data_IF_572791763334
#
_entry.id   IF_572791763334
#
_cell.length_a   1.000
_cell.length_b   1.000
_cell.length_c   1.000
_cell.angle_alpha   90.00
_cell.angle_beta   90.00
_cell.angle_gamma   90.00
#
_symmetry.space_group_name_H-M   'P 1'
#
loop_
_entity.id
_entity.type
_entity.pdbx_description
1 polymer ?
#
# COMPACT_ATOMS: atom_id res chain seq x y z
N UNK A 1 7.64 3.74 -10.74
CA UNK A 1 6.63 2.63 -10.24
C UNK A 1 7.69 1.92 -8.94
N UNK A 2 7.92 2.83 -8.54
CA UNK A 2 9.38 1.97 -7.08
C UNK A 2 8.26 1.48 -5.99
N UNK A 3 7.11 1.44 -5.53
CA UNK A 3 6.64 1.30 -4.51
C UNK A 3 5.91 0.15 -4.61
N UNK A 4 5.52 -0.24 -5.98
CA UNK A 4 4.77 -1.50 -6.07
C UNK A 4 6.38 -3.12 -6.20
N UNK A 5 7.40 -2.77 -6.16
CA UNK A 5 8.23 -3.87 -5.49
C UNK A 5 8.38 -4.06 -4.26
N UNK A 6 8.34 -3.22 -3.64
CA UNK A 6 8.43 -3.37 -2.11
C UNK A 6 7.21 -3.39 -1.29
N UNK A 7 5.83 -3.74 -2.21
CA UNK A 7 4.74 -3.81 -1.47
C UNK A 7 4.59 -5.55 -1.90
N UNK A 8 5.30 -5.67 -3.02
CA UNK A 8 5.36 -6.91 -3.37
C UNK A 8 6.26 -8.06 -2.51
N UNK A 9 7.35 -7.54 -2.46
CA UNK A 9 8.01 -8.18 -1.52
C UNK A 9 7.89 -8.05 0.07
N UNK A 10 7.27 -7.22 0.37
CA UNK A 10 7.01 -7.24 1.84
C UNK A 10 5.83 -8.16 2.28
N UNK A 11 4.83 -8.37 0.92
CA UNK A 11 4.02 -9.32 0.45
C UNK A 11 3.97 -10.61 0.48
N UNK A 12 5.01 -11.25 -0.04
CA UNK A 12 5.95 -12.31 -0.14
C UNK A 12 6.23 -12.50 1.44
N UNK A 13 6.87 -11.66 1.69
CA UNK A 13 7.58 -12.45 3.39
C UNK A 13 6.61 -11.99 4.32
N UNK A 14 4.93 -11.72 4.06
CA UNK A 14 4.08 -11.95 5.19
C UNK A 14 3.84 -13.48 5.12
N UNK A 15 3.78 -13.67 3.40
CA UNK A 15 2.78 -14.86 3.12
C UNK A 15 4.39 -16.14 4.03
N UNK A 16 5.38 -15.95 3.57
CA UNK A 16 6.46 -16.56 4.44
C UNK A 16 6.42 -17.29 5.81
N UNK A 17 6.22 -15.77 6.33
CA UNK A 17 6.05 -15.23 8.15
C UNK A 17 4.67 -16.16 8.39
N UNK A 18 3.55 -16.01 7.68
CA UNK A 18 2.49 -16.91 8.10
C UNK A 18 2.69 -18.22 7.79
N UNK A 19 3.28 -18.73 6.46
CA UNK A 19 3.40 -19.95 7.16
C UNK A 19 4.54 -20.97 7.84
N UNK A 20 5.41 -19.98 7.93
CA UNK A 20 6.57 -20.19 8.77
C UNK A 20 5.91 -20.00 10.71
N UNK A 21 5.34 -19.42 10.82
CA UNK A 21 5.20 -19.24 12.57
C UNK A 21 3.55 -19.29 12.59
N UNK A 22 2.67 -19.08 11.79
CA UNK A 22 1.30 -18.97 12.03
C UNK A 22 0.85 -17.52 11.63
N UNK A 23 -0.42 -17.16 10.95
CA UNK A 23 -1.47 -15.96 11.17
C UNK A 23 -1.40 -14.94 12.72
N UNK A 24 -0.94 -15.93 13.22
CA UNK A 24 -1.36 -14.78 14.45
C UNK A 24 0.19 -14.50 15.66
N UNK A 25 0.83 -15.03 14.98
CA UNK A 25 2.81 -14.75 15.30
C UNK A 25 3.18 -13.20 15.15
N UNK A 26 2.89 -12.61 16.43
CA UNK A 26 2.91 -11.16 16.47
C UNK A 26 4.39 -10.61 15.27
N UNK A 27 5.23 -11.29 14.88
CA UNK A 27 5.89 -11.20 13.67
C UNK A 27 5.38 -11.18 12.67
N UNK A 28 4.23 -11.88 12.15
CA UNK A 28 3.61 -12.04 10.89
C UNK A 28 1.79 -10.74 11.08
N UNK A 29 1.60 -10.57 12.14
CA UNK A 29 0.84 -9.27 12.93
C UNK A 29 1.24 -8.07 11.94
N UNK A 30 3.01 -7.80 12.51
CA UNK A 30 3.30 -6.84 12.42
C UNK A 30 3.92 -6.05 10.97
N UNK A 31 4.06 -7.66 10.09
CA UNK A 31 4.30 -7.60 8.87
C UNK A 31 3.13 -7.34 8.11
N UNK A 32 1.63 -7.25 8.36
CA UNK A 32 0.69 -7.29 8.03
C UNK A 32 0.22 -5.81 7.84
N UNK A 33 0.61 -5.45 9.73
CA UNK A 33 -0.15 -3.81 10.09
C UNK A 33 1.00 -3.03 8.31
N UNK A 34 2.18 -3.37 8.56
CA UNK A 34 3.35 -2.90 8.11
C UNK A 34 3.06 -2.48 6.32
N UNK A 35 2.39 -3.45 5.91
CA UNK A 35 1.96 -3.58 4.49
C UNK A 35 1.10 -2.75 3.96
N UNK A 36 0.14 -3.30 5.48
CA UNK A 36 -1.30 -2.14 5.13
C UNK A 36 -1.35 -0.69 4.97
N UNK A 37 -0.22 0.00 5.90
CA UNK A 37 0.24 0.96 5.82
C UNK A 37 0.64 1.72 4.64
N UNK A 38 1.58 0.77 3.91
CA UNK A 38 2.33 0.88 2.33
C UNK A 38 1.28 1.17 1.74
N UNK A 39 0.31 -0.12 1.14
CA UNK A 39 -0.72 -0.07 1.00
C UNK A 39 -1.95 1.49 0.87
N UNK A 40 -2.27 1.76 2.24
CA UNK A 40 -2.98 2.86 2.80
C UNK A 40 -2.54 4.34 2.02
N UNK A 41 -0.97 4.54 2.11
CA UNK A 41 -0.38 5.30 1.45
C UNK A 41 -0.08 5.69 -0.04
N UNK A 42 -0.14 4.39 -0.38
CA UNK A 42 -0.49 4.48 -2.22
C UNK A 42 -1.68 5.00 -2.54
N UNK A 43 -2.61 4.27 -2.22
CA UNK A 43 -4.02 4.84 -1.63
C UNK A 43 -4.16 6.35 -1.85
N UNK A 44 -4.19 6.92 -0.79
CA UNK A 44 -3.98 8.10 -0.23
C UNK A 44 -3.23 8.94 -1.52
N UNK A 45 -1.93 8.97 -1.74
CA UNK A 45 -1.27 9.58 -2.85
C UNK A 45 -2.40 9.30 -4.45
N UNK A 46 -2.86 8.25 -4.81
CA UNK A 46 -3.55 8.17 -6.09
C UNK A 46 -4.79 8.67 -5.59
N UNK A 47 -5.46 8.77 -4.46
CA UNK A 47 -6.97 9.75 -4.54
C UNK A 47 -6.71 11.04 -4.31
N UNK A 48 -5.63 11.32 -3.50
CA UNK A 48 -5.09 13.14 -3.72
C UNK A 48 -4.46 13.57 -5.32
N UNK A 49 -3.90 12.41 -6.02
CA UNK A 49 -4.02 12.97 -7.40
C UNK A 49 -5.21 12.99 -8.36
N UNK A 50 -6.21 11.94 -7.97
CA UNK A 50 -7.31 11.78 -9.05
C UNK A 50 -8.02 13.48 -8.20
N UNK A 51 -8.13 13.96 -7.20
CA UNK A 51 -8.87 15.08 -6.53
C UNK A 51 -7.82 16.40 -7.28
N UNK A 52 -7.03 16.49 -7.18
CA UNK A 52 -6.23 17.75 -7.78
C UNK A 52 -6.69 17.81 -9.64
N UNK A 53 -6.79 16.77 -10.14
CA UNK A 53 -6.82 16.41 -11.55
C UNK A 53 -8.25 17.17 -12.10
N UNK A 54 -9.13 17.10 -11.08
CA UNK A 54 -10.57 18.22 -11.30
C UNK A 54 -10.64 19.48 -11.13
N UNK A 55 -9.42 19.97 -11.23
CA UNK A 55 -9.69 21.55 -11.12
C UNK A 55 -8.94 22.14 -12.49
N UNK A 56 -8.44 21.23 -13.17
CA UNK A 56 -8.64 22.21 -14.85
C UNK A 56 -9.28 21.95 -15.58
N UNK A 57 -10.46 22.34 -15.37
CA UNK A 57 -11.91 22.33 -16.93
C UNK A 57 -12.33 23.19 -16.66
N UNK A 58 -12.60 24.30 -15.93
CA UNK A 58 -13.94 25.68 -15.98
C UNK A 58 -13.00 26.93 -16.22
N UNK A 59 -12.19 27.59 -17.23
CA UNK A 59 -12.66 28.95 -17.91
C UNK A 59 -11.26 28.79 -18.89
N UNK A 60 -12.01 28.74 -19.66
CA UNK A 60 -11.24 29.12 -21.28
C UNK A 60 -12.57 29.47 -22.34
N UNK A 61 -12.38 30.88 -22.33
CA UNK A 61 -13.59 31.52 -23.61
C UNK A 61 -14.61 31.19 -24.13
#
# INVERSE_FOLDING_TARGET
MAFFSEIESKRKNLIDLAQKHGLNADITLKCSQELDTLLLQEIKLRHSRIQNGSSQKVQSS
#
